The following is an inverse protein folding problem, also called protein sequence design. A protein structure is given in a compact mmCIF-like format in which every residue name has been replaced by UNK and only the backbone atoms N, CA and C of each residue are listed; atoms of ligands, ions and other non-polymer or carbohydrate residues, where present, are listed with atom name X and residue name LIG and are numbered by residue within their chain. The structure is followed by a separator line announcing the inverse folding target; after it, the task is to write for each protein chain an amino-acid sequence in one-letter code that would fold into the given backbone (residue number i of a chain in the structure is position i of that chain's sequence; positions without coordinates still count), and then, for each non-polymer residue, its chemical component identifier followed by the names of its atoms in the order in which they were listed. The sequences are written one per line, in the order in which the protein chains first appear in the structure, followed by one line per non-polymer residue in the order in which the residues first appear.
data_IF_939892378683
#
_entry.id   IF_939892378683
#
_cell.length_a   1.000
_cell.length_b   1.000
_cell.length_c   1.000
_cell.angle_alpha   90.00
_cell.angle_beta   90.00
_cell.angle_gamma   90.00
#
_symmetry.space_group_name_H-M   'P 1'
#
loop_
_entity.id
_entity.type
_entity.pdbx_description
1 polymer ?
#
# COMPACT_ATOMS: atom_id res chain seq x y z
N UNK A 1 -30.01 29.61 43.56
CA UNK A 1 -29.52 28.88 42.23
C UNK A 1 -27.86 29.43 41.58
N UNK A 2 -27.48 28.71 42.08
CA UNK A 2 -25.64 29.54 41.39
C UNK A 2 -26.08 29.48 40.02
N UNK A 3 -25.57 31.06 39.83
CA UNK A 3 -25.10 31.67 38.40
C UNK A 3 -23.92 30.68 37.82
N UNK A 4 -24.06 30.53 36.43
CA UNK A 4 -22.70 29.10 36.16
C UNK A 4 -22.15 30.41 35.51
N UNK A 5 -21.02 30.48 35.92
CA UNK A 5 -19.69 30.98 35.20
C UNK A 5 -19.80 30.97 33.94
N UNK A 6 -20.28 30.95 32.60
CA UNK A 6 -19.96 30.32 31.03
C UNK A 6 -18.54 30.75 30.76
N UNK A 7 -18.38 31.96 31.37
CA UNK A 7 -17.23 32.08 30.62
C UNK A 7 -15.78 31.38 31.22
N UNK A 8 -16.17 30.61 32.34
CA UNK A 8 -14.99 29.90 32.73
C UNK A 8 -15.18 28.49 32.21
N UNK A 9 -16.52 28.12 31.94
CA UNK A 9 -17.01 27.36 31.53
C UNK A 9 -16.43 27.26 29.88
N UNK A 10 -16.47 27.94 28.84
CA UNK A 10 -16.04 28.87 28.05
C UNK A 10 -14.35 28.21 27.63
N UNK A 11 -14.08 29.22 28.69
CA UNK A 11 -12.39 29.11 28.52
C UNK A 11 -11.60 27.46 29.19
N UNK A 12 -12.44 26.56 29.82
CA UNK A 12 -11.83 25.28 30.34
C UNK A 12 -12.05 24.55 29.33
N UNK A 13 -13.33 24.76 28.16
CA UNK A 13 -14.23 23.73 27.14
C UNK A 13 -12.27 24.13 26.10
N UNK A 14 -12.10 25.38 25.92
CA UNK A 14 -11.05 25.93 24.61
C UNK A 14 -9.58 25.30 25.14
N UNK A 15 -9.09 25.46 26.31
CA UNK A 15 -8.33 24.60 26.93
C UNK A 15 -8.25 23.29 26.93
N UNK A 16 -9.49 22.89 27.04
CA UNK A 16 -9.03 21.09 26.82
C UNK A 16 -9.30 20.70 25.27
N UNK A 17 -9.46 21.59 24.37
CA UNK A 17 -9.47 21.43 22.79
C UNK A 17 -8.20 21.67 22.37
N UNK A 18 -7.49 22.33 22.54
CA UNK A 18 -6.04 22.95 22.41
C UNK A 18 -4.84 21.57 22.32
N UNK A 19 -5.14 20.87 23.04
CA UNK A 19 -4.15 19.65 22.93
C UNK A 19 -4.16 18.97 21.60
N UNK A 20 -6.01 18.58 21.58
CA UNK A 20 -6.47 18.21 20.17
C UNK A 20 -6.09 18.70 18.68
N UNK A 21 -5.94 20.13 19.11
CA UNK A 21 -5.37 20.99 17.91
C UNK A 21 -4.57 21.20 17.90
N UNK A 22 -3.09 21.25 18.34
CA UNK A 22 -2.06 21.02 18.47
C UNK A 22 -1.80 19.91 17.88
N UNK A 23 -2.57 18.76 18.46
CA UNK A 23 -1.91 17.08 17.69
C UNK A 23 -2.39 17.42 15.87
N UNK A 24 -3.28 18.13 15.82
CA UNK A 24 -4.00 18.01 14.43
C UNK A 24 -3.11 18.61 13.26
N UNK A 25 -2.50 19.80 13.91
CA UNK A 25 -1.67 20.76 13.64
C UNK A 25 -0.47 19.97 13.16
N UNK A 26 0.08 19.51 13.77
CA UNK A 26 0.99 18.46 14.02
C UNK A 26 1.14 17.47 13.24
N UNK A 27 -0.17 16.51 12.69
CA UNK A 27 0.00 15.89 11.83
C UNK A 27 0.23 16.03 10.56
N UNK A 28 -0.71 17.47 9.98
CA UNK A 28 -0.69 18.28 9.06
C UNK A 28 0.91 18.81 8.55
N UNK A 29 1.52 19.31 9.26
CA UNK A 29 2.47 19.59 8.86
C UNK A 29 3.45 18.16 8.83
N UNK A 30 3.62 17.18 9.32
CA UNK A 30 4.28 16.00 9.11
C UNK A 30 3.88 15.62 7.98
N UNK A 31 2.58 15.58 7.76
CA UNK A 31 1.83 14.96 6.29
C UNK A 31 2.88 16.10 4.82
N UNK A 32 2.39 17.18 5.49
CA UNK A 32 3.34 17.97 4.21
C UNK A 32 4.67 17.82 4.24
N UNK A 33 5.62 17.51 5.03
CA UNK A 33 6.72 17.65 5.18
C UNK A 33 7.38 16.00 4.32
N UNK A 34 6.44 15.03 4.25
CA UNK A 34 6.56 13.49 4.16
C UNK A 34 6.58 13.19 2.28
N UNK A 35 6.97 13.65 1.82
CA UNK A 35 6.81 13.33 0.01
C UNK A 35 6.63 12.31 -0.29
N UNK A 36 7.70 11.11 0.13
CA UNK A 36 7.41 9.81 -0.08
C UNK A 36 6.08 8.92 0.23
N UNK A 37 5.29 9.77 1.41
CA UNK A 37 3.67 9.29 1.77
C UNK A 37 2.93 9.81 0.66
N UNK A 38 3.45 10.93 0.24
CA UNK A 38 2.13 11.89 -0.81
C UNK A 38 1.85 11.12 -1.89
N UNK A 39 3.42 10.70 -2.55
CA UNK A 39 2.92 9.89 -4.17
C UNK A 39 2.16 8.61 -4.16
N UNK A 40 1.80 7.85 -3.43
CA UNK A 40 0.75 7.02 -2.93
C UNK A 40 -0.60 7.41 -3.29
N UNK A 41 -0.64 8.40 -2.42
CA UNK A 41 -2.38 8.79 -2.41
C UNK A 41 -3.25 8.79 -3.82
N UNK A 42 -4.37 8.45 -4.11
CA UNK A 42 -5.40 8.13 -5.11
C UNK A 42 -5.36 7.15 -4.77
N UNK A 43 -5.62 6.78 -6.67
CA UNK A 43 -6.12 5.39 -7.47
C UNK A 43 -5.04 5.04 -7.54
N UNK A 44 -4.92 3.31 -7.54
CA UNK A 44 -3.76 2.78 -8.19
C UNK A 44 -4.60 1.04 -8.74
N UNK A 45 -3.65 0.18 -9.56
CA UNK A 45 -4.05 -1.08 -10.10
C UNK A 45 -3.01 -1.45 -9.45
N UNK A 46 -3.02 -2.86 -8.80
CA UNK A 46 -2.13 -3.88 -8.04
C UNK A 46 -2.41 -5.00 -8.63
N UNK A 47 -1.44 -5.78 -8.99
CA UNK A 47 -1.24 -6.42 -9.97
C UNK A 47 -0.26 -7.79 -9.58
N UNK A 48 -0.69 -8.94 -8.77
CA UNK A 48 0.32 -9.93 -8.41
C UNK A 48 0.02 -11.26 -8.76
N UNK A 49 0.26 -12.63 -9.03
CA UNK A 49 0.44 -13.62 -9.37
C UNK A 49 -0.19 -14.61 -8.26
N UNK A 50 -1.65 -15.21 -8.77
CA UNK A 50 -2.35 -15.70 -7.75
C UNK A 50 -1.24 -17.26 -7.34
N UNK A 51 -1.43 -17.11 -5.78
CA UNK A 51 -0.47 -17.90 -4.97
C UNK A 51 -1.75 -19.80 -5.23
N UNK A 52 -2.91 -19.47 -5.65
CA UNK A 52 -3.64 -20.86 -5.70
C UNK A 52 -3.35 -20.94 -6.79
N UNK A 53 -3.16 -22.39 -7.32
CA UNK A 53 -2.15 -23.08 -8.01
C UNK A 53 -2.51 -22.97 -9.96
N UNK A 54 -3.47 -22.17 -9.80
CA UNK A 54 -3.87 -21.53 -11.38
C UNK A 54 -2.54 -20.81 -11.79
N UNK A 55 -2.08 -20.23 -10.93
CA UNK A 55 -1.10 -19.29 -11.33
C UNK A 55 -1.32 -17.98 -12.15
N UNK A 56 -2.49 -17.61 -12.61
CA UNK A 56 -3.24 -16.77 -12.93
C UNK A 56 -3.05 -15.42 -12.52
N UNK A 57 -2.40 -14.28 -13.48
CA UNK A 57 -2.78 -12.49 -12.81
C UNK A 57 -3.55 -11.89 -12.50
N UNK A 58 -3.77 -11.73 -10.94
CA UNK A 58 -4.88 -11.00 -10.44
C UNK A 58 -4.86 -9.55 -10.70
N UNK A 59 -5.45 -8.91 -10.77
CA UNK A 59 -5.63 -7.77 -11.15
C UNK A 59 -6.53 -6.95 -9.64
N UNK A 60 -6.30 -5.77 -8.49
CA UNK A 60 -7.17 -5.29 -7.97
C UNK A 60 -7.04 -3.65 -7.88
N UNK A 61 -7.78 -2.90 -8.26
CA UNK A 61 -8.36 -1.63 -8.07
C UNK A 61 -7.87 -1.19 -6.70
N UNK A 62 -7.16 -0.17 -6.18
CA UNK A 62 -7.22 0.10 -4.95
C UNK A 62 -7.05 1.83 -4.51
N UNK A 63 -7.71 2.03 -3.69
CA UNK A 63 -7.75 3.74 -2.85
C UNK A 63 -7.01 3.84 -1.94
N UNK A 64 -6.45 4.67 -2.23
CA UNK A 64 -5.26 5.12 -0.98
C UNK A 64 -5.86 6.42 -0.30
N UNK A 65 -6.06 6.66 0.52
CA UNK A 65 -6.37 7.78 1.35
C UNK A 65 -5.67 7.99 2.57
N UNK A 66 -4.72 8.91 2.86
CA UNK A 66 -4.36 9.63 4.50
C UNK A 66 -5.49 10.11 5.15
N UNK A 67 -5.62 9.28 6.51
CA UNK A 67 -6.69 9.28 7.46
C UNK A 67 -5.72 10.68 8.79
N UNK A 68 -5.83 11.97 9.34
CA UNK A 68 -5.44 12.99 9.60
C UNK A 68 -5.84 12.31 11.12
N UNK A 69 -7.30 11.63 11.20
CA UNK A 69 -7.52 11.39 12.97
C UNK A 69 -5.92 9.88 13.27
N UNK A 70 -6.03 9.29 11.98
CA UNK A 70 -5.15 8.23 12.93
C UNK A 70 -3.57 8.51 12.46
N UNK A 71 -3.65 9.42 11.72
CA UNK A 71 -1.69 9.92 11.22
C UNK A 71 -1.00 9.00 10.36
N UNK A 72 -2.32 8.15 9.59
CA UNK A 72 -1.46 6.87 8.84
C UNK A 72 -2.43 7.16 7.09
N UNK A 73 -1.62 6.59 6.15
CA UNK A 73 -2.01 6.05 5.39
C UNK A 73 -3.04 4.74 5.10
N UNK A 74 -4.30 4.74 4.68
CA UNK A 74 -5.61 3.54 4.48
C UNK A 74 -5.31 3.59 3.34
N UNK A 75 -5.85 1.83 2.59
CA UNK A 75 -6.12 1.47 1.74
C UNK A 75 -7.02 0.95 2.02
N UNK A 76 -7.62 1.03 0.75
CA UNK A 76 -9.16 0.15 0.48
C UNK A 76 -8.97 -0.17 -0.68
N UNK A 77 -9.61 -1.99 -1.29
CA UNK A 77 -9.39 -2.27 -2.36
C UNK A 77 -11.33 -1.47 -3.47
N UNK A 78 -11.13 -0.87 -4.43
CA UNK A 78 -12.35 -0.94 -5.31
C UNK A 78 -12.83 -2.06 -5.59
N UNK A 79 -14.13 -2.29 -6.03
CA UNK A 79 -14.82 -3.13 -6.70
C UNK A 79 -14.66 -2.43 -8.18
N UNK A 80 -14.13 -3.37 -9.08
CA UNK A 80 -14.00 -3.08 -10.25
C UNK A 80 -15.34 -3.25 -11.10
N UNK A 81 -16.10 -2.40 -11.98
CA UNK A 81 -17.43 -2.62 -12.47
C UNK A 81 -16.69 -3.59 -13.98
N UNK A 82 -17.36 -4.74 -14.15
CA UNK A 82 -17.46 -5.56 -15.28
C UNK A 82 -16.34 -6.50 -14.72
N UNK A 83 -16.11 -7.04 -13.98
CA UNK A 83 -14.87 -7.80 -13.70
C UNK A 83 -15.82 -8.66 -12.57
N UNK A 84 -16.72 -9.45 -12.33
CA UNK A 84 -17.19 -10.16 -11.21
C UNK A 84 -16.05 -11.34 -10.54
N UNK A 85 -15.16 -12.00 -11.39
CA UNK A 85 -14.08 -12.61 -10.74
C UNK A 85 -13.30 -11.62 -9.62
N UNK A 86 -12.94 -10.27 -10.49
CA UNK A 86 -11.91 -9.64 -9.55
C UNK A 86 -12.63 -9.31 -8.11
N UNK A 87 -14.10 -9.16 -8.10
CA UNK A 87 -14.62 -8.50 -7.17
C UNK A 87 -15.16 -9.08 -5.78
N UNK A 88 -14.81 -10.56 -5.62
CA UNK A 88 -15.25 -11.38 -4.74
C UNK A 88 -14.33 -10.54 -3.44
N UNK A 89 -13.10 -10.58 -2.99
CA UNK A 89 -12.40 -10.13 -1.91
C UNK A 89 -12.07 -8.31 -1.56
N UNK A 90 -12.72 -8.16 -0.46
CA UNK A 90 -12.47 -6.56 -0.23
C UNK A 90 -11.63 -6.49 1.01
N UNK A 91 -10.21 -5.77 0.98
CA UNK A 91 -9.24 -5.72 1.77
C UNK A 91 -9.10 -4.32 2.41
N UNK A 92 -9.28 -4.14 3.46
CA UNK A 92 -8.83 -2.71 4.20
C UNK A 92 -7.42 -2.99 4.92
N UNK A 93 -6.66 -1.70 5.08
CA UNK A 93 -4.95 -1.70 4.88
C UNK A 93 -5.04 -0.59 5.62
N UNK A 94 -3.33 -0.48 5.76
CA UNK A 94 -2.92 0.62 6.02
C UNK A 94 -1.39 0.10 5.46
N UNK A 95 -0.90 1.95 5.10
CA UNK A 95 0.50 1.97 4.44
C UNK A 95 1.88 1.81 5.73
N UNK A 96 2.35 0.94 6.55
CA UNK A 96 3.32 1.54 7.63
C UNK A 96 4.49 2.11 7.02
N UNK A 97 5.43 2.90 8.39
CA UNK A 97 6.25 3.93 8.38
C UNK A 97 7.57 2.96 7.72
N UNK A 98 8.02 3.98 6.98
CA UNK A 98 9.23 3.38 6.27
C UNK A 98 10.67 2.57 7.33
N UNK A 99 11.08 1.45 6.85
CA UNK A 99 12.32 1.58 6.84
C UNK A 99 13.18 1.53 5.26
N UNK A 100 14.05 2.60 5.59
CA UNK A 100 15.06 2.60 4.13
C UNK A 100 14.36 2.81 2.82
N UNK A 101 14.36 2.02 2.08
CA UNK A 101 13.88 2.30 0.82
C UNK A 101 12.38 1.24 0.64
N UNK A 102 11.84 0.70 2.08
CA UNK A 102 10.45 -0.34 1.98
C UNK A 102 9.81 0.15 2.58
N UNK A 103 8.06 0.24 1.85
CA UNK A 103 7.03 0.10 2.63
C UNK A 103 5.98 -0.96 2.70
N UNK A 104 5.20 -0.73 3.92
CA UNK A 104 4.74 -2.45 3.61
C UNK A 104 3.02 -1.98 3.53
N UNK A 105 2.38 -2.60 2.58
CA UNK A 105 0.41 -2.43 2.63
C UNK A 105 0.46 -3.63 2.85
N UNK A 106 -0.40 -3.65 4.31
CA UNK A 106 -0.74 -4.84 5.12
C UNK A 106 -2.32 -4.97 4.53
N UNK A 107 -2.95 -5.64 4.33
CA UNK A 107 -4.63 -5.54 3.22
C UNK A 107 -4.97 -7.09 4.19
N UNK A 108 -6.07 -6.98 4.91
CA UNK A 108 -6.79 -8.32 5.46
C UNK A 108 -8.27 -8.03 4.51
N UNK A 109 -8.65 -9.02 4.81
CA UNK A 109 -10.17 -9.19 4.61
C UNK A 109 -11.00 -9.45 4.91
N UNK A 110 -12.24 -8.91 5.50
CA UNK A 110 -13.06 -9.20 7.00
C UNK A 110 -13.81 -10.34 6.87
N UNK A 111 -13.92 -10.89 5.44
CA UNK A 111 -14.98 -12.35 5.40
C UNK A 111 -13.81 -13.27 5.53
N UNK A 112 -12.98 -13.67 4.92
CA UNK A 112 -11.87 -14.35 4.93
C UNK A 112 -10.63 -14.86 6.27
N UNK A 113 -10.87 -13.96 6.33
CA UNK A 113 -9.63 -13.84 7.71
C UNK A 113 -8.31 -13.25 7.28
N UNK A 114 -8.20 -13.69 5.67
CA UNK A 114 -6.93 -14.02 5.39
C UNK A 114 -5.89 -12.55 5.18
N UNK A 115 -4.91 -12.42 5.19
CA UNK A 115 -3.71 -11.29 5.41
C UNK A 115 -2.75 -11.57 4.49
N UNK A 116 -2.87 -10.24 3.69
CA UNK A 116 -2.26 -10.23 2.56
C UNK A 116 -1.08 -9.10 3.55
N UNK A 117 0.28 -9.14 3.17
CA UNK A 117 1.03 -8.01 3.58
C UNK A 117 2.14 -8.12 2.16
N UNK A 118 2.30 -6.72 1.49
CA UNK A 118 3.09 -6.23 0.73
C UNK A 118 4.03 -5.49 0.92
N UNK A 119 5.22 -5.59 0.28
CA UNK A 119 6.84 -5.11 0.64
C UNK A 119 6.79 -4.33 -0.59
N UNK A 120 6.91 -2.87 -1.09
CA UNK A 120 6.63 -1.91 -2.18
C UNK A 120 8.52 -1.51 -1.90
N UNK A 121 9.17 -1.28 -2.78
CA UNK A 121 10.17 -0.95 -2.80
C UNK A 121 10.04 0.65 -2.88
N UNK A 122 10.37 1.77 -1.84
CA UNK A 122 9.98 3.04 -2.56
C UNK A 122 10.73 3.56 -3.29
N UNK A 123 10.59 4.27 -4.74
CA UNK A 123 11.60 4.70 -5.15
C UNK A 123 11.67 5.93 -4.46
N UNK A 124 12.77 6.67 -4.51
CA UNK A 124 12.36 8.10 -4.37
C UNK A 124 12.23 9.31 -5.21
N UNK A 125 11.40 9.22 -5.89
CA UNK A 125 11.39 9.42 -7.38
C UNK A 125 9.84 10.47 -7.08
N UNK A 126 9.09 11.26 -7.40
CA UNK A 126 7.69 11.68 -7.30
C UNK A 126 7.45 12.51 -8.79
N UNK A 127 6.41 12.52 -9.75
CA UNK A 127 5.53 10.92 -9.77
C UNK A 127 6.18 9.96 -9.95
N UNK A 128 5.23 8.71 -8.85
CA UNK A 128 5.78 7.23 -9.65
C UNK A 128 4.33 6.73 -9.88
N UNK A 129 4.60 6.72 -11.01
CA UNK A 129 3.91 5.97 -11.76
C UNK A 129 3.39 4.36 -11.73
N UNK A 130 4.73 3.79 -11.56
CA UNK A 130 4.41 2.60 -11.27
C UNK A 130 5.44 1.60 -10.17
N UNK A 131 5.76 0.64 -9.01
CA UNK A 131 6.07 0.54 -8.07
C UNK A 131 6.18 -0.98 -8.31
N UNK A 132 7.43 -1.69 -8.26
CA UNK A 132 7.39 -3.43 -7.61
C UNK A 132 7.51 -3.63 -6.24
N UNK A 133 7.42 -4.71 -6.26
CA UNK A 133 7.52 -5.41 -4.38
C UNK A 133 7.70 -6.48 -4.66
N UNK A 134 7.26 -7.20 -3.15
CA UNK A 134 7.08 -8.78 -2.89
C UNK A 134 6.12 -8.61 -2.22
N UNK A 135 4.95 -10.06 -1.94
CA UNK A 135 4.12 -9.81 -1.61
C UNK A 135 4.35 -11.42 -0.74
N UNK A 136 3.62 -11.44 0.25
CA UNK A 136 3.29 -12.75 1.13
C UNK A 136 1.50 -13.14 1.68
N UNK A 137 1.85 -14.26 1.26
CA UNK A 137 0.45 -14.83 1.68
C UNK A 137 0.65 -16.75 2.30
N UNK A 138 -0.57 -16.70 3.13
CA UNK A 138 -1.22 -17.96 3.06
C UNK A 138 -2.01 -18.89 2.03
N UNK A 139 -1.46 -19.80 0.93
CA UNK A 139 -2.17 -20.15 0.41
C UNK A 139 -3.24 -21.12 1.06
N UNK A 140 -4.64 -21.43 -0.01
CA UNK A 140 -5.55 -22.45 0.47
C UNK A 140 -4.88 -23.60 1.09
N UNK A 141 -3.87 -23.86 1.15
CA UNK A 141 -3.11 -25.02 2.34
C UNK A 141 -2.51 -25.18 3.43
N UNK A 142 -2.57 -23.55 3.72
CA UNK A 142 -1.75 -22.50 4.57
C UNK A 142 -0.29 -22.40 4.60
N UNK A 143 0.01 -22.91 3.62
CA UNK A 143 1.40 -22.64 3.21
C UNK A 143 1.78 -21.37 3.10
N UNK A 144 2.76 -21.12 3.21
CA UNK A 144 3.55 -19.52 2.99
C UNK A 144 3.76 -19.64 1.42
N UNK A 145 3.82 -18.56 0.70
CA UNK A 145 3.80 -18.34 -0.40
C UNK A 145 4.54 -16.91 -0.49
N UNK A 146 5.05 -16.73 -1.55
CA UNK A 146 6.07 -15.68 -1.77
C UNK A 146 5.57 -15.49 -2.96
N UNK A 147 5.52 -13.83 -3.71
CA UNK A 147 5.80 -13.76 -5.49
C UNK A 147 5.98 -12.21 -5.26
N UNK A 148 5.74 -11.92 -6.83
CA UNK A 148 6.20 -10.56 -7.13
C UNK A 148 5.15 -9.69 -7.32
N UNK A 149 5.46 -8.67 -6.57
CA UNK A 149 3.75 -7.58 -6.96
C UNK A 149 4.16 -6.54 -7.93
N UNK A 150 3.20 -5.82 -8.63
CA UNK A 150 3.42 -4.42 -9.05
C UNK A 150 1.99 -3.69 -8.53
N UNK A 151 2.28 -2.42 -8.62
CA UNK A 151 1.13 -1.49 -8.26
C UNK A 151 1.23 -0.64 -9.08
N UNK A 152 0.78 -0.30 -10.22
CA UNK A 152 0.50 1.16 -10.86
C UNK A 152 -0.26 2.61 -10.99
N UNK A 153 -0.06 3.14 -11.59
CA UNK A 153 -1.10 4.43 -11.35
C UNK A 153 -2.28 4.43 -12.71
N UNK A 154 -1.83 3.40 -13.74
CA UNK A 154 -2.78 3.16 -15.21
C UNK A 154 -3.03 1.89 -15.21
N UNK A 155 -4.42 1.41 -15.54
CA UNK A 155 -4.52 0.17 -15.81
C UNK A 155 -3.34 -0.60 -17.10
N UNK A 156 -2.61 -1.49 -16.79
CA UNK A 156 -1.67 -2.60 -17.52
C UNK A 156 -2.48 -3.42 -17.72
N UNK A 157 -2.06 -4.19 -19.07
CA UNK A 157 -2.81 -5.43 -19.31
C UNK A 157 -1.83 -6.79 -18.20
N UNK A 158 -2.59 -8.01 -18.56
CA UNK A 158 -1.30 -8.90 -18.26
C UNK A 158 -0.43 -9.40 -18.46
N UNK A 159 -0.26 -9.40 -19.76
CA UNK A 159 1.31 -9.40 -20.45
C UNK A 159 2.26 -8.31 -20.46
N UNK A 160 1.60 -7.25 -20.01
CA UNK A 160 2.73 -6.05 -19.35
C UNK A 160 3.37 -6.16 -18.06
N UNK A 161 2.06 -6.42 -17.46
CA UNK A 161 2.63 -6.72 -16.02
C UNK A 161 3.68 -8.28 -16.20
N UNK A 162 3.41 -9.60 -16.53
CA UNK A 162 4.31 -10.39 -17.05
C UNK A 162 5.88 -10.27 -17.62
N UNK A 163 5.27 -8.95 -18.35
CA UNK A 163 6.89 -8.30 -19.09
C UNK A 163 7.47 -7.37 -18.12
N UNK A 164 6.94 -7.34 -17.15
CA UNK A 164 7.43 -6.33 -15.99
C UNK A 164 7.85 -6.56 -14.56
N UNK A 165 7.16 -7.59 -14.39
CA UNK A 165 7.41 -8.74 -12.76
C UNK A 165 8.54 -9.59 -13.13
N UNK A 166 9.25 -9.94 -14.15
CA UNK A 166 9.92 -10.74 -14.86
C UNK A 166 11.38 -10.04 -13.84
N UNK A 167 11.52 -8.35 -14.12
CA UNK A 167 12.45 -7.86 -13.53
C UNK A 167 12.72 -8.41 -11.90
N UNK A 168 11.37 -8.37 -11.35
CA UNK A 168 11.64 -8.60 -9.85
C UNK A 168 12.01 -9.72 -9.58
N UNK A 169 11.59 -10.70 -10.60
CA UNK A 169 11.61 -12.63 -10.15
C UNK A 169 13.02 -12.37 -10.15
N UNK A 170 13.67 -11.81 -11.19
CA UNK A 170 15.08 -12.15 -11.50
C UNK A 170 15.91 -11.30 -10.81
N UNK A 171 15.66 -10.06 -9.42
CA UNK A 171 16.48 -9.57 -8.83
C UNK A 171 16.19 -10.97 -7.60
N UNK A 172 14.65 -11.37 -7.07
CA UNK A 172 14.87 -12.23 -6.17
C UNK A 172 15.69 -13.78 -6.27
N UNK A 173 15.94 -14.37 -7.63
CA UNK A 173 16.83 -15.23 -7.85
C UNK A 173 18.64 -15.09 -7.64
N UNK A 174 18.50 -13.70 -8.27
CA UNK A 174 19.98 -13.24 -8.08
C UNK A 174 19.87 -12.85 -6.51
N UNK A 175 19.06 -12.16 -5.89
CA UNK A 175 19.93 -12.33 -4.25
C UNK A 175 19.93 -14.06 -3.64
N UNK A 176 18.87 -14.75 -4.55
CA UNK A 176 18.95 -16.45 -3.47
C UNK A 176 20.20 -17.34 -4.07
N UNK A 177 21.08 -16.39 -5.28
CA UNK A 177 22.15 -17.05 -5.77
C UNK A 177 21.74 -18.11 -6.96
N UNK A 178 20.37 -18.07 -7.19
CA UNK A 178 20.14 -19.02 -8.26
C UNK A 178 19.98 -19.15 -9.73
N UNK A 179 20.57 -17.64 -9.63
CA UNK A 179 20.53 -17.22 -11.17
C UNK A 179 22.33 -16.81 -11.44
N UNK A 180 22.96 -18.10 -12.28
CA UNK A 180 24.51 -17.92 -12.63
C UNK A 180 24.14 -16.83 -13.92
N UNK A 181 23.41 -16.01 -14.10
CA UNK A 181 23.34 -15.46 -15.81
C UNK A 181 23.48 -14.30 -15.33
N UNK A 182 24.66 -13.87 -16.46
CA UNK A 182 25.41 -12.38 -16.56
C UNK A 182 24.47 -11.21 -16.46
N UNK A 183 24.42 -10.27 -16.33
CA UNK A 183 24.30 -9.38 -16.44
C UNK A 183 23.86 -8.75 -17.78
N UNK A 184 22.87 -8.22 -18.32
CA UNK A 184 22.62 -8.00 -19.80
C UNK A 184 23.39 -6.43 -19.51
N UNK A 185 24.37 -6.03 -20.40
CA UNK A 185 25.07 -5.00 -20.45
C UNK A 185 24.69 -3.71 -20.82
N UNK A 186 23.09 -3.68 -21.06
CA UNK A 186 22.41 -2.98 -21.60
C UNK A 186 22.00 -2.09 -20.66
N UNK A 187 22.21 -1.92 -19.37
CA UNK A 187 21.41 -1.27 -18.03
C UNK A 187 22.49 0.10 -18.01
N UNK A 188 23.10 0.89 -19.05
CA UNK A 188 23.89 2.11 -19.35
C UNK A 188 23.62 2.92 -20.15
N UNK A 189 22.36 3.43 -20.65
CA UNK A 189 21.93 4.85 -21.02
C UNK A 189 21.20 5.20 -20.44
#
# INVERSE_FOLDING_TARGET
MQDVNWVEVIAGFLLGLTPLICRQLWLLVNFKRLPGQRKYLGTWYAYHRSTTGSGKVQARKLKVTYSFLLGRMNVRTLKVPGNETMSRLQFSGHISAREGMVRYVTLKDPNSHERLTWYLFDQFLDPLDHTFGLYLALDLRGLPAAGAMMISRSPASPEEYERLSRHVVRIAAMLDGSDDGALPSNAMV
#
